data_IF_710056300388
#
_entry.id   IF_710056300388
#
_cell.length_a   1.000
_cell.length_b   1.000
_cell.length_c   1.000
_cell.angle_alpha   90.00
_cell.angle_beta   90.00
_cell.angle_gamma   90.00
#
_symmetry.space_group_name_H-M   'P 1'
#
loop_
_entity.id
_entity.type
_entity.pdbx_description
1 polymer ?
#
# COMPACT_ATOMS: atom_id res chain seq x y z
N UNK A 1 9.43 9.51 6.73
CA UNK A 1 9.96 8.44 6.06
C UNK A 1 9.18 8.49 4.79
N UNK A 2 9.96 8.35 3.20
CA UNK A 2 9.61 8.56 2.38
C UNK A 2 8.63 7.19 1.87
N UNK A 3 6.98 7.51 1.52
CA UNK A 3 6.27 6.36 1.32
C UNK A 3 7.14 5.26 0.45
N UNK A 4 7.67 5.55 -0.46
CA UNK A 4 8.16 4.65 -1.71
C UNK A 4 9.60 4.12 -1.26
N UNK A 5 10.40 4.84 0.10
CA UNK A 5 11.50 3.93 0.84
C UNK A 5 11.23 3.00 1.68
N UNK A 6 10.18 2.94 1.90
CA UNK A 6 9.18 2.33 3.35
C UNK A 6 8.91 1.11 2.45
N UNK A 7 8.08 1.58 1.40
CA UNK A 7 7.81 0.17 0.07
C UNK A 7 9.15 -0.70 -0.15
N UNK A 8 10.14 -0.24 -0.09
CA UNK A 8 11.54 -0.67 -0.91
C UNK A 8 11.95 -1.83 0.84
N UNK A 9 11.56 -1.64 2.11
CA UNK A 9 12.50 -1.86 2.80
C UNK A 9 11.14 -2.87 3.54
N UNK A 10 9.86 -2.31 3.16
CA UNK A 10 8.63 -3.90 2.91
C UNK A 10 8.65 -5.37 2.13
N UNK A 11 9.42 -4.64 1.37
CA UNK A 11 10.07 -5.54 -0.16
C UNK A 11 11.05 -6.65 0.54
N UNK A 12 11.97 -6.13 0.86
CA UNK A 12 12.61 -6.87 1.98
C UNK A 12 12.64 -7.17 2.53
N UNK A 13 11.74 -7.23 3.66
CA UNK A 13 11.04 -7.97 5.12
C UNK A 13 10.40 -9.06 4.17
N UNK A 14 9.94 -8.68 3.52
CA UNK A 14 8.76 -9.80 2.80
C UNK A 14 9.68 -11.37 1.99
N UNK A 15 10.44 -10.41 1.64
CA UNK A 15 12.08 -11.50 1.02
C UNK A 15 12.20 -12.08 2.14
N UNK A 16 12.59 -11.54 3.45
CA UNK A 16 13.23 -12.17 4.01
C UNK A 16 12.74 -13.40 5.33
N UNK A 17 11.33 -13.41 4.56
CA UNK A 17 10.38 -14.05 5.71
C UNK A 17 9.97 -15.20 4.57
N UNK A 18 10.65 -14.69 3.79
CA UNK A 18 10.46 -16.16 2.50
C UNK A 18 9.29 -15.97 1.70
N UNK A 19 8.51 -15.18 1.96
CA UNK A 19 6.86 -15.13 1.08
C UNK A 19 7.34 -15.75 -0.43
N UNK A 20 6.49 -16.08 -0.87
CA UNK A 20 6.60 -16.23 -3.09
C UNK A 20 6.70 -14.95 -3.56
N UNK A 21 7.60 -15.03 -4.61
CA UNK A 21 7.46 -14.08 -5.80
C UNK A 21 5.98 -13.40 -5.93
N UNK A 22 5.40 -14.17 -6.17
CA UNK A 22 4.03 -13.88 -6.96
C UNK A 22 3.44 -12.58 -5.61
N UNK A 23 3.43 -13.46 -3.82
CA UNK A 23 3.01 -12.49 -3.18
C UNK A 23 3.40 -11.81 -3.10
N UNK A 24 4.86 -11.69 -3.18
CA UNK A 24 5.99 -10.39 -2.60
C UNK A 24 5.38 -9.27 -4.34
N UNK A 25 4.92 -9.66 -5.46
CA UNK A 25 5.22 -9.09 -6.17
C UNK A 25 3.53 -8.09 -6.49
N UNK A 26 2.42 -9.10 -5.79
CA UNK A 26 1.61 -8.19 -5.82
C UNK A 26 1.23 -7.31 -4.54
N UNK A 27 2.14 -7.67 -3.68
CA UNK A 27 2.05 -6.44 -2.19
C UNK A 27 2.49 -5.45 -2.53
N UNK A 28 3.73 -5.21 -3.64
CA UNK A 28 4.49 -4.47 -4.25
C UNK A 28 3.76 -3.60 -5.02
N UNK A 29 3.36 -4.38 -5.94
CA UNK A 29 2.93 -3.34 -6.87
C UNK A 29 1.36 -2.71 -6.65
N UNK A 30 0.45 -3.75 -5.86
CA UNK A 30 -0.81 -2.77 -5.52
C UNK A 30 -0.70 -1.59 -4.78
N UNK A 31 0.50 -1.87 -3.61
CA UNK A 31 0.86 -0.64 -2.68
C UNK A 31 1.84 0.64 -3.36
N UNK A 32 2.42 0.21 -4.37
CA UNK A 32 3.17 1.51 -5.39
C UNK A 32 1.69 1.84 -5.92
N UNK A 33 1.08 1.20 -6.07
CA UNK A 33 0.02 2.26 -7.04
C UNK A 33 -0.86 2.73 -6.41
N UNK A 34 -1.42 2.38 -4.85
CA UNK A 34 -1.90 3.26 -3.76
C UNK A 34 -0.61 4.58 -3.61
N UNK A 35 0.17 4.30 -3.73
CA UNK A 35 1.04 5.56 -3.35
C UNK A 35 0.89 6.80 -4.12
N UNK A 36 1.03 5.96 -5.45
CA UNK A 36 1.08 7.02 -7.12
C UNK A 36 -0.46 7.88 -6.71
N UNK A 37 -1.07 6.85 -6.79
CA UNK A 37 -2.55 7.91 -6.42
C UNK A 37 -2.26 9.02 -5.20
N UNK A 38 -1.80 8.16 -4.03
CA UNK A 38 -2.11 9.33 -2.84
C UNK A 38 -1.15 10.82 -3.51
N UNK A 39 0.06 10.64 -3.75
CA UNK A 39 0.78 11.62 -4.43
C UNK A 39 0.36 12.37 -5.22
N UNK A 40 -0.70 11.94 -6.50
CA UNK A 40 -1.22 12.59 -7.84
C UNK A 40 -2.33 13.44 -7.01
N UNK A 41 -2.72 13.03 -6.44
CA UNK A 41 -4.41 13.44 -5.76
C UNK A 41 -4.35 14.39 -4.48
N UNK A 42 -3.49 13.83 -3.41
CA UNK A 42 -3.13 14.54 -2.25
C UNK A 42 -1.96 14.61 -1.66
N UNK A 43 -1.28 14.45 -3.03
CA UNK A 43 -0.03 15.41 -1.99
C UNK A 43 0.99 14.62 -1.95
N UNK A 44 0.83 13.50 -1.40
CA UNK A 44 1.33 12.44 -0.07
C UNK A 44 2.91 11.91 -1.09
N UNK A 45 3.60 11.90 -0.12
CA UNK A 45 4.81 11.72 -0.18
C UNK A 45 5.77 10.55 0.99
N UNK A 46 5.18 10.88 1.85
CA UNK A 46 5.58 10.20 3.56
C UNK A 46 4.60 9.33 3.77
N UNK A 47 4.81 8.29 4.49
CA UNK A 47 4.19 7.41 5.17
C UNK A 47 3.24 8.13 5.98
N UNK A 48 3.66 8.73 6.96
CA UNK A 48 3.09 9.50 8.11
C UNK A 48 1.90 10.31 7.54
N UNK A 49 2.01 10.78 6.28
CA UNK A 49 0.90 11.83 6.06
C UNK A 49 -0.62 11.24 5.54
N UNK A 50 -0.67 9.59 5.32
CA UNK A 50 -1.72 8.63 4.96
C UNK A 50 -2.45 8.48 5.82
N UNK A 51 -3.88 8.82 6.11
CA UNK A 51 -4.64 8.92 6.71
C UNK A 51 -5.50 8.10 6.63
N UNK A 52 -6.69 7.57 7.43
CA UNK A 52 -7.84 6.27 6.61
C UNK A 52 -8.81 7.33 6.08
N UNK A 53 -8.72 7.95 5.92
CA UNK A 53 -9.72 8.54 4.95
C UNK A 53 -9.11 8.94 3.42
N UNK A 54 -7.81 8.70 3.25
CA UNK A 54 -7.19 8.98 1.90
C UNK A 54 -7.56 7.01 1.25
N UNK A 55 -7.18 6.35 2.38
CA UNK A 55 -7.93 5.05 1.65
C UNK A 55 -9.01 4.85 1.54
N UNK A 56 -9.56 5.48 2.15
CA UNK A 56 -11.33 5.04 1.50
C UNK A 56 -11.45 6.07 0.39
N UNK A 57 -11.11 7.27 -0.04
CA UNK A 57 -11.18 7.89 -1.09
C UNK A 57 -10.46 6.66 -2.07
N UNK A 58 -9.56 6.55 -2.18
CA UNK A 58 -8.48 5.49 -3.03
C UNK A 58 -9.53 4.08 -3.26
N UNK A 59 -10.46 3.67 -2.27
CA UNK A 59 -11.52 2.64 -2.66
C UNK A 59 -12.55 3.60 -3.57
N UNK A 60 -13.02 4.37 -3.33
CA UNK A 60 -14.20 5.10 -3.86
C UNK A 60 -13.75 4.80 -5.01
N UNK A 61 -12.60 5.60 -5.38
CA UNK A 61 -11.47 5.76 -7.17
C UNK A 61 -11.81 3.72 -8.20
N UNK A 62 -11.23 3.05 -6.89
CA UNK A 62 -11.51 1.70 -7.91
C UNK A 62 -12.64 1.32 -7.73
N UNK A 63 -14.01 1.88 -7.09
CA UNK A 63 -15.13 1.21 -7.00
C UNK A 63 -15.59 1.61 -8.31
N UNK A 64 -15.21 2.93 -8.61
CA UNK A 64 -15.69 4.35 -9.70
C UNK A 64 -15.09 3.11 -11.36
N UNK A 65 -14.08 2.76 -11.17
CA UNK A 65 -13.36 2.13 -12.14
C UNK A 65 -14.32 0.54 -12.39
N UNK A 66 -15.10 0.27 -11.82
CA UNK A 66 -16.05 -0.96 -11.68
C UNK A 66 -15.32 -2.00 -11.66
N UNK A 67 -14.43 -2.23 -11.16
CA UNK A 67 -13.61 -3.51 -10.22
C UNK A 67 -14.63 -3.94 -9.20
N UNK A 68 -14.20 -5.15 -9.08
CA UNK A 68 -15.01 -6.39 -7.99
C UNK A 68 -14.53 -5.95 -7.01
N UNK A 69 -15.54 -6.47 -5.81
CA UNK A 69 -15.28 -6.48 -4.60
C UNK A 69 -14.36 -7.35 -3.81
N UNK A 70 -14.13 -7.97 -4.77
CA UNK A 70 -12.61 -9.20 -4.25
C UNK A 70 -11.38 -9.17 -4.22
N UNK A 71 -11.76 -8.13 -5.89
CA UNK A 71 -10.55 -7.47 -6.37
C UNK A 71 -10.10 -6.12 -5.22
N UNK A 72 -10.73 -5.71 -5.32
CA UNK A 72 -10.35 -4.37 -3.92
C UNK A 72 -10.62 -4.68 -2.66
N UNK A 73 -11.05 -5.91 -2.34
CA UNK A 73 -10.51 -6.53 -0.67
C UNK A 73 -8.89 -7.22 -1.09
N UNK A 74 -8.42 -7.62 -1.63
CA UNK A 74 -7.56 -7.89 -2.02
C UNK A 74 -6.41 -6.87 -2.21
N UNK A 75 -6.38 -5.86 -3.05
CA UNK A 75 -6.21 -4.62 -3.16
C UNK A 75 -5.53 -3.79 -1.54
N UNK A 76 -6.74 -4.07 -0.40
CA UNK A 76 -6.62 -2.96 0.66
C UNK A 76 -5.62 -4.33 1.72
N UNK A 77 -5.73 -5.66 1.49
CA UNK A 77 -5.34 -6.75 2.21
C UNK A 77 -3.33 -6.48 1.89
N UNK A 78 -3.18 -5.72 1.01
CA UNK A 78 -1.70 -5.36 0.27
C UNK A 78 -1.47 -4.40 1.29
N UNK A 79 -2.47 -3.59 1.73
CA UNK A 79 -2.09 -2.20 1.83
C UNK A 79 -2.19 -2.18 3.42
N UNK A 80 -3.01 -2.93 3.83
CA UNK A 80 -2.89 -3.14 5.88
C UNK A 80 -1.65 -4.15 5.70
N UNK A 81 -1.18 -5.14 5.13
CA UNK A 81 0.58 -4.96 4.85
C UNK A 81 1.67 -4.69 5.19
N UNK A 82 1.18 -3.32 4.32
CA UNK A 82 2.21 -2.76 4.06
C UNK A 82 2.17 -1.36 5.58
N UNK A 83 1.03 -1.31 5.98
CA UNK A 83 0.96 -0.16 6.77
C UNK A 83 1.61 -0.55 8.32
N UNK A 84 0.90 -2.28 8.36
CA UNK A 84 1.58 -3.05 9.32
C UNK A 84 2.64 -3.07 9.51
N UNK A 85 3.82 -3.44 8.43
CA UNK A 85 5.17 -3.24 8.37
C UNK A 85 5.87 -1.45 9.22
N UNK A 86 4.94 -0.53 8.47
CA UNK A 86 5.34 0.55 8.77
C UNK A 86 5.14 1.18 10.59
N UNK A 87 4.15 0.50 10.95
CA UNK A 87 3.89 0.52 12.33
C UNK A 87 4.72 -0.32 13.28
N UNK A 88 5.38 -1.26 12.87
CA UNK A 88 5.95 -2.32 13.23
C UNK A 88 7.26 -1.97 13.68
N UNK A 89 7.97 -1.28 12.57
CA UNK A 89 9.32 -0.21 12.24
C UNK A 89 9.42 1.28 12.84
N UNK A 90 8.00 1.32 13.65
CA UNK A 90 8.05 2.61 14.25
C UNK A 90 8.38 4.08 13.40
N UNK A 91 7.60 3.60 12.26
CA UNK A 91 7.68 5.11 10.70
C UNK A 91 6.80 5.51 11.05
N UNK A 92 5.63 5.12 11.11
CA UNK A 92 3.86 5.46 11.92
C UNK A 92 3.61 5.48 13.18
#
# INVERSE_FOLDING_TARGET
>A
MLAKHCLEEFKLDCQLRRLTDRTIKGYYNNTLNFLIYAEKHHGITEVEEVYTLHIKHYVQYLLSKKLTAAYTNNILKCLRAYFRFAIQEEYI
#
